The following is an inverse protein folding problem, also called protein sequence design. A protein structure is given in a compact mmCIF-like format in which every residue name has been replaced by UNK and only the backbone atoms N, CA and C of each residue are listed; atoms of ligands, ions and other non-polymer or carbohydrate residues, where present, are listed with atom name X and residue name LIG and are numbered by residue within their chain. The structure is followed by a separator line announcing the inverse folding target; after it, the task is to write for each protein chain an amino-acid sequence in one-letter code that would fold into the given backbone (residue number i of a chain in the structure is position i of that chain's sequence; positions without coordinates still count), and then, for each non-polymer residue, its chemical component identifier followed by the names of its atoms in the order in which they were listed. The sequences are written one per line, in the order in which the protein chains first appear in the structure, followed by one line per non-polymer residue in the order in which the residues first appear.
data_IF_280559269950
#
_entry.id   IF_280559269950
#
_cell.length_a   1.000
_cell.length_b   1.000
_cell.length_c   1.000
_cell.angle_alpha   90.00
_cell.angle_beta   90.00
_cell.angle_gamma   90.00
#
_symmetry.space_group_name_H-M   'P 1'
#
loop_
_entity.id
_entity.type
_entity.pdbx_description
1 polymer ?
#
# COMPACT_ATOMS: atom_id res chain seq x y z
N UNK A 1 -5.19 -21.82 -0.09
CA UNK A 1 -6.08 -21.72 0.61
C UNK A 1 -5.79 -21.39 2.24
N UNK A 2 -4.74 -22.40 2.47
CA UNK A 2 -4.47 -22.37 3.81
C UNK A 2 -3.62 -21.16 4.18
N UNK A 3 -2.80 -20.59 3.52
CA UNK A 3 -1.95 -19.51 2.76
C UNK A 3 -2.60 -18.08 3.50
N UNK A 4 -3.59 -17.74 2.58
CA UNK A 4 -4.33 -16.66 3.24
C UNK A 4 -5.14 -16.82 4.45
N UNK A 5 -5.64 -18.12 4.83
CA UNK A 5 -6.20 -18.32 6.38
C UNK A 5 -4.98 -17.20 7.11
N UNK A 6 -3.50 -18.14 6.90
CA UNK A 6 -2.34 -17.59 8.11
C UNK A 6 -2.17 -16.13 7.87
N UNK A 7 -2.22 -15.38 6.72
CA UNK A 7 -2.26 -14.34 6.29
C UNK A 7 -3.25 -12.85 6.99
N UNK A 8 -4.31 -13.93 6.97
CA UNK A 8 -5.53 -12.85 7.59
C UNK A 8 -5.53 -12.79 9.29
N UNK A 9 -5.28 -14.12 9.98
CA UNK A 9 -4.83 -14.85 11.50
C UNK A 9 -3.91 -13.99 11.61
N UNK A 10 -2.65 -13.60 11.03
CA UNK A 10 -1.28 -12.91 11.04
C UNK A 10 -1.61 -10.64 11.13
N UNK A 11 -2.80 -10.77 9.91
CA UNK A 11 -2.89 -9.54 10.17
C UNK A 11 -4.00 -8.75 11.17
N UNK A 12 -5.10 -9.48 11.33
CA UNK A 12 -5.84 -9.51 12.80
C UNK A 12 -4.83 -9.45 14.08
N UNK A 13 -3.71 -10.12 13.82
CA UNK A 13 -2.85 -10.76 15.57
C UNK A 13 -2.38 -9.41 15.38
N UNK A 14 -1.55 -9.04 14.16
CA UNK A 14 -0.80 -7.44 14.00
C UNK A 14 -1.81 -6.45 14.62
N UNK A 15 -2.84 -6.63 14.41
CA UNK A 15 -3.90 -5.12 14.60
C UNK A 15 -4.08 -4.98 16.43
N UNK A 16 -4.15 -6.48 16.82
CA UNK A 16 -4.41 -6.67 18.29
C UNK A 16 -3.19 -6.89 19.02
N UNK A 17 -2.00 -6.90 18.76
CA UNK A 17 -0.93 -6.46 19.49
C UNK A 17 -0.92 -5.23 19.67
N UNK A 18 -1.03 -4.51 18.63
CA UNK A 18 -1.08 -3.16 18.79
C UNK A 18 -1.79 -1.92 20.09
N UNK A 19 -2.72 -2.39 19.91
CA UNK A 19 -4.09 -2.19 20.74
C UNK A 19 -4.00 -2.97 22.07
N UNK A 20 -3.05 -3.79 22.54
CA UNK A 20 -2.80 -4.02 23.32
C UNK A 20 -1.27 -3.49 24.30
N UNK A 21 -0.67 -2.39 23.43
CA UNK A 21 0.54 -1.77 23.31
C UNK A 21 1.70 -2.45 23.82
N UNK A 22 1.68 -4.38 22.98
CA UNK A 22 2.91 -4.82 22.86
C UNK A 22 3.57 -4.44 21.62
N UNK A 23 4.82 -3.23 21.43
CA UNK A 23 4.79 -2.96 20.36
C UNK A 23 5.80 -4.06 19.72
N UNK A 24 6.96 -5.16 20.82
CA UNK A 24 7.27 -6.33 19.53
C UNK A 24 6.42 -7.42 19.29
N UNK A 25 5.45 -7.67 19.50
CA UNK A 25 4.59 -8.95 19.64
C UNK A 25 3.86 -7.86 17.94
N UNK A 26 3.10 -7.26 17.96
CA UNK A 26 2.62 -6.27 17.01
C UNK A 26 3.38 -6.32 15.79
N UNK A 27 4.93 -5.88 15.97
CA UNK A 27 5.92 -6.25 15.14
C UNK A 27 6.30 -7.22 14.43
N UNK A 28 6.71 -8.50 15.30
CA UNK A 28 6.83 -9.92 14.56
C UNK A 28 5.42 -10.27 13.49
N UNK A 29 4.52 -10.01 13.97
CA UNK A 29 3.33 -10.22 13.66
C UNK A 29 3.07 -9.44 12.33
N UNK A 30 3.52 -7.90 12.03
CA UNK A 30 3.67 -7.30 11.06
C UNK A 30 4.63 -7.44 9.88
N UNK A 31 5.47 -7.96 10.29
CA UNK A 31 6.75 -8.63 9.48
C UNK A 31 6.72 -10.37 8.92
N UNK A 32 6.03 -10.94 10.15
CA UNK A 32 5.48 -12.36 9.48
C UNK A 32 4.55 -12.28 8.46
N UNK A 33 3.51 -11.33 8.50
CA UNK A 33 2.28 -11.10 7.28
C UNK A 33 3.18 -10.84 6.00
N UNK A 34 3.90 -10.12 5.99
CA UNK A 34 5.10 -9.37 5.06
C UNK A 34 5.16 -10.53 4.34
N UNK A 35 6.30 -11.36 4.93
CA UNK A 35 6.94 -12.94 5.08
C UNK A 35 6.03 -13.84 4.32
N UNK A 36 4.78 -14.08 4.61
CA UNK A 36 3.59 -14.57 3.94
C UNK A 36 3.55 -14.21 2.78
N UNK A 37 3.18 -13.19 2.21
CA UNK A 37 2.77 -12.42 1.38
C UNK A 37 3.99 -12.58 0.29
N UNK A 38 5.03 -11.83 1.05
CA UNK A 38 6.17 -12.60 -0.25
C UNK A 38 6.87 -14.17 -0.49
N UNK A 39 6.07 -14.95 0.03
CA UNK A 39 6.21 -16.18 -0.19
C UNK A 39 5.44 -16.95 -0.92
N UNK A 40 4.00 -16.27 -0.58
CA UNK A 40 2.46 -16.82 -1.43
C UNK A 40 2.91 -16.16 -3.20
N UNK A 41 3.50 -15.05 -3.55
CA UNK A 41 4.36 -14.44 -4.64
C UNK A 41 5.25 -15.26 -5.37
N UNK A 42 5.79 -15.62 -4.69
CA UNK A 42 7.33 -16.76 -5.19
C UNK A 42 7.21 -18.07 -5.37
N UNK A 43 5.65 -18.60 -4.83
CA UNK A 43 5.41 -19.68 -4.86
C UNK A 43 4.24 -20.34 -6.00
N UNK A 44 4.30 -18.90 -7.09
CA UNK A 44 3.27 -18.98 -8.26
C UNK A 44 3.91 -20.16 -8.94
N UNK A 45 3.02 -20.93 -10.12
CA UNK A 45 3.38 -21.64 -11.12
C UNK A 45 4.38 -20.71 -12.16
N UNK A 46 4.19 -19.69 -12.59
CA UNK A 46 4.70 -18.75 -13.57
C UNK A 46 5.30 -17.34 -12.61
N UNK A 47 6.94 -17.38 -12.43
CA UNK A 47 7.64 -16.08 -11.68
C UNK A 47 7.83 -15.47 -12.92
N UNK A 48 7.04 -14.25 -13.60
CA UNK A 48 7.49 -13.07 -14.25
C UNK A 48 8.18 -12.01 -13.95
N UNK A 49 8.66 -11.16 -14.33
CA UNK A 49 9.78 -10.28 -13.98
C UNK A 49 9.00 -9.78 -12.70
N UNK A 50 8.16 -8.93 -13.23
CA UNK A 50 6.72 -7.97 -12.21
C UNK A 50 6.23 -8.79 -11.10
N UNK A 51 6.62 -10.06 -10.68
CA UNK A 51 6.84 -10.65 -9.63
C UNK A 51 7.63 -9.89 -8.96
N UNK A 52 9.40 -10.16 -9.28
CA UNK A 52 10.32 -9.76 -8.34
C UNK A 52 10.22 -8.51 -7.71
N UNK A 53 9.69 -7.79 -8.60
CA UNK A 53 9.17 -5.93 -8.46
C UNK A 53 8.23 -5.64 -7.14
N UNK A 54 6.69 -6.59 -7.03
CA UNK A 54 5.83 -6.72 -6.37
C UNK A 54 7.03 -7.55 -4.80
N UNK A 55 7.59 -8.61 -4.63
CA UNK A 55 8.26 -8.95 -3.70
C UNK A 55 8.73 -7.78 -2.90
N UNK A 56 10.05 -6.84 -3.84
CA UNK A 56 11.04 -6.11 -3.57
C UNK A 56 9.94 -5.06 -2.83
N UNK A 57 9.18 -5.03 -3.17
CA UNK A 57 7.99 -3.86 -2.82
C UNK A 57 7.36 -4.06 -1.40
N UNK A 58 7.23 -5.19 -0.84
CA UNK A 58 6.57 -6.00 0.10
C UNK A 58 8.00 -6.02 1.01
N UNK A 59 9.25 -6.19 0.69
CA UNK A 59 9.98 -6.44 1.70
C UNK A 59 10.83 -5.10 2.13
N UNK A 60 10.43 -3.77 0.92
CA UNK A 60 11.41 -2.77 1.61
C UNK A 60 10.11 -1.69 2.82
N UNK A 61 8.66 -2.14 2.22
CA UNK A 61 7.24 -2.42 3.21
C UNK A 61 7.55 -2.79 4.21
N UNK A 62 8.28 -4.25 4.62
CA UNK A 62 8.25 -4.38 6.05
C UNK A 62 9.46 -3.37 6.48
N UNK A 63 10.97 -3.27 5.65
CA UNK A 63 11.66 -2.75 6.28
C UNK A 63 10.89 -1.53 6.92
N UNK A 64 9.99 -0.41 6.51
CA UNK A 64 9.66 0.35 6.96
C UNK A 64 8.96 1.00 7.63
N UNK A 65 7.74 -0.72 7.74
CA UNK A 65 7.67 -1.20 9.71
C UNK A 65 7.73 -1.16 10.67
N UNK A 66 8.99 -1.36 10.56
CA UNK A 66 10.35 -1.95 11.18
C UNK A 66 10.91 -0.56 11.74
N UNK A 67 11.25 -0.06 10.50
CA UNK A 67 11.64 1.31 10.77
C UNK A 67 11.05 2.29 11.55
N UNK A 68 9.52 2.71 11.18
CA UNK A 68 8.73 3.39 11.67
C UNK A 68 8.63 3.05 13.37
N UNK A 69 9.00 1.35 13.47
CA UNK A 69 8.16 1.19 15.04
C UNK A 69 9.78 1.46 15.36
N UNK A 70 10.91 1.23 15.10
CA UNK A 70 12.17 1.12 16.19
C UNK A 70 12.68 2.63 16.40
N UNK A 71 13.05 3.32 15.06
CA UNK A 71 13.87 4.37 14.68
C UNK A 71 13.46 5.54 15.33
N UNK A 72 12.04 6.11 15.63
CA UNK A 72 11.30 7.39 15.51
C UNK A 72 12.08 8.31 14.36
N UNK A 73 12.71 8.22 13.48
CA UNK A 73 13.29 8.99 12.78
C UNK A 73 12.48 9.12 11.24
N UNK A 74 12.07 10.59 11.58
CA UNK A 74 10.60 10.84 10.55
C UNK A 74 11.18 10.53 8.87
N UNK A 75 12.64 11.12 8.61
CA UNK A 75 12.70 11.20 7.10
C UNK A 75 13.05 9.74 6.22
N UNK A 76 13.58 8.51 7.55
CA UNK A 76 13.94 7.24 6.72
C UNK A 76 12.59 6.52 6.49
N UNK A 77 11.75 6.25 6.92
CA UNK A 77 10.68 5.12 7.17
C UNK A 77 9.45 6.05 6.04
N UNK A 78 9.96 7.44 5.99
CA UNK A 78 8.40 7.65 4.63
C UNK A 78 9.49 7.93 3.33
N UNK A 79 11.12 7.41 3.16
CA UNK A 79 11.64 7.11 2.25
C UNK A 79 11.51 5.76 1.76
N UNK A 80 11.70 4.78 2.75
CA UNK A 80 11.33 3.50 2.68
C UNK A 80 9.73 3.51 2.12
N UNK A 81 8.47 3.53 2.54
CA UNK A 81 7.33 3.85 2.43
C UNK A 81 7.11 4.33 0.21
N UNK A 82 7.72 5.26 0.64
CA UNK A 82 8.06 5.91 -0.96
C UNK A 82 8.36 4.81 -2.20
N UNK A 83 9.84 4.58 -1.50
CA UNK A 83 10.23 3.50 -2.61
C UNK A 83 9.57 2.05 -2.55
N UNK A 84 8.66 1.58 -1.45
CA UNK A 84 7.75 0.47 -1.66
C UNK A 84 7.04 0.74 -3.26
N UNK A 85 6.92 2.00 -2.91
CA UNK A 85 5.30 2.11 -3.95
C UNK A 85 5.67 2.31 -4.91
N UNK A 86 6.85 2.82 -5.20
CA UNK A 86 7.73 3.03 -6.77
C UNK A 86 7.91 1.68 -6.71
N UNK A 87 8.42 0.52 -6.50
CA UNK A 87 8.67 -0.81 -6.86
C UNK A 87 7.50 -1.52 -7.39
N UNK A 88 6.12 -0.98 -6.49
CA UNK A 88 5.21 -1.55 -7.39
C UNK A 88 4.42 -0.81 -8.40
N UNK A 89 4.87 0.30 -8.63
CA UNK A 89 4.75 1.21 -9.77
C UNK A 89 5.37 0.52 -10.52
N UNK A 90 6.50 0.30 -10.66
CA UNK A 90 7.05 -0.46 -11.42
C UNK A 90 7.22 -1.49 -11.96
N UNK A 91 6.07 -2.33 -11.00
CA UNK A 91 5.90 -4.02 -11.46
C UNK A 91 4.73 -3.80 -12.20
N UNK A 92 3.68 -2.79 -11.94
CA UNK A 92 2.48 -2.55 -13.33
C UNK A 92 3.09 -1.64 -14.59
N UNK A 93 3.92 -0.83 -13.94
CA UNK A 93 4.37 -0.36 -15.45
C UNK A 93 5.05 -1.68 -16.32
N UNK A 94 5.78 -2.31 -15.92
CA UNK A 94 6.55 -3.60 -16.89
C UNK A 94 4.92 -4.46 -17.67
N UNK A 95 3.87 -4.39 -16.93
CA UNK A 95 2.98 -4.96 -17.47
C UNK A 95 2.14 -4.18 -18.50
N UNK A 96 1.93 -2.73 -18.69
CA UNK A 96 1.37 -2.14 -19.78
C UNK A 96 2.14 -2.16 -21.01
N UNK A 97 1.00 -2.18 -21.85
CA UNK A 97 1.17 -2.43 -22.91
C UNK A 97 0.30 -2.36 -23.75
N UNK A 98 0.47 -0.94 -24.42
CA UNK A 98 -0.86 0.19 -25.42
C UNK A 98 -1.07 1.17 -24.60
N UNK A 99 -2.14 2.08 -25.74
CA UNK A 99 -2.31 3.37 -25.64
C UNK A 99 -2.95 3.82 -24.31
N UNK A 100 -2.34 5.06 -23.82
CA UNK A 100 -2.80 5.74 -22.28
C UNK A 100 -4.13 6.22 -22.20
N UNK A 101 -4.63 5.92 -21.38
CA UNK A 101 -6.08 6.10 -20.90
C UNK A 101 -6.06 7.67 -20.07
N UNK A 102 -5.91 8.91 -20.54
CA UNK A 102 -6.04 10.21 -20.30
C UNK A 102 -7.20 11.07 -18.84
N UNK A 103 -8.22 10.21 -18.83
CA UNK A 103 -9.43 10.43 -18.08
C UNK A 103 -9.40 9.82 -17.02
N UNK A 104 -8.75 8.66 -16.98
CA UNK A 104 -8.48 7.94 -15.11
C UNK A 104 -7.43 8.69 -14.41
N UNK A 105 -6.16 9.60 -15.17
CA UNK A 105 -5.44 9.82 -14.27
C UNK A 105 -5.67 11.45 -14.10
N UNK A 106 -6.71 11.98 -15.03
CA UNK A 106 -7.40 13.28 -14.08
C UNK A 106 -8.39 12.90 -13.09
N UNK A 107 -9.23 11.90 -13.03
CA UNK A 107 -10.26 11.60 -12.31
C UNK A 107 -9.12 11.47 -11.40
N UNK A 108 -8.06 10.44 -10.56
CA UNK A 108 -7.34 10.45 -9.93
C UNK A 108 -7.02 11.71 -9.07
N UNK A 109 -6.35 12.40 -9.92
CA UNK A 109 -5.46 13.90 -9.96
C UNK A 109 -6.36 14.79 -9.50
N UNK A 110 -7.90 14.78 -9.51
CA UNK A 110 -9.06 15.41 -9.12
C UNK A 110 -9.63 14.88 -7.36
N UNK A 111 -9.40 13.84 -7.66
CA UNK A 111 -9.80 12.86 -6.09
C UNK A 111 -8.66 13.58 -4.77
N UNK A 112 -7.01 13.64 -5.59
CA UNK A 112 -6.28 14.02 -4.61
C UNK A 112 -6.30 15.95 -4.59
N UNK A 113 -6.49 16.32 -5.68
CA UNK A 113 -6.92 17.98 -5.18
C UNK A 113 -7.58 18.24 -3.98
N UNK A 114 -9.22 17.43 -4.34
CA UNK A 114 -9.66 17.72 -3.00
C UNK A 114 -9.32 16.97 -1.78
N UNK A 115 -8.63 15.75 -1.61
CA UNK A 115 -7.97 15.08 -0.82
C UNK A 115 -7.02 16.33 0.16
N UNK A 116 -6.18 16.57 -1.08
CA UNK A 116 -5.25 17.85 -0.17
C UNK A 116 -6.12 19.48 -0.52
N UNK A 117 -6.78 19.70 -0.36
CA UNK A 117 -7.65 20.99 0.22
C UNK A 117 -8.09 20.73 1.43
N UNK A 118 -8.91 19.47 1.52
CA UNK A 118 -9.19 19.04 3.12
C UNK A 118 -8.28 18.87 4.12
N UNK A 119 -7.19 18.80 4.14
CA UNK A 119 -5.39 18.64 4.56
C UNK A 119 -4.98 19.74 4.39
N UNK A 120 -4.69 20.91 3.53
CA UNK A 120 -4.41 21.85 3.97
C UNK A 120 -4.38 23.16 5.33
N UNK A 121 -6.14 22.46 6.36
CA UNK A 121 -5.72 23.79 7.07
C UNK A 121 -4.78 23.83 8.34
N UNK A 122 -4.12 22.69 7.99
CA UNK A 122 -3.35 21.97 9.23
C UNK A 122 -2.11 21.74 9.03
N UNK A 123 -1.78 22.01 7.82
CA UNK A 123 0.03 21.21 6.47
C UNK A 123 0.42 22.35 6.71
N UNK A 124 0.82 23.10 8.00
CA UNK A 124 1.89 24.48 7.35
C UNK A 124 3.00 24.02 7.38
N UNK A 125 3.76 22.82 7.98
CA UNK A 125 5.48 22.25 7.89
C UNK A 125 5.49 21.19 7.30
N UNK A 126 4.54 20.58 6.83
CA UNK A 126 4.84 19.08 6.35
C UNK A 126 3.95 18.68 4.88
N UNK A 127 3.94 20.08 4.55
CA UNK A 127 3.18 19.77 2.81
C UNK A 127 4.02 19.09 1.91
N UNK A 128 5.09 19.14 2.04
CA UNK A 128 6.08 18.43 0.78
C UNK A 128 6.58 16.84 1.13
N UNK A 129 5.95 16.36 2.56
CA UNK A 129 6.31 14.63 2.34
C UNK A 129 4.49 14.72 2.05
N UNK A 130 3.62 14.94 2.10
CA UNK A 130 2.00 14.93 1.40
C UNK A 130 2.12 14.71 0.14
N UNK A 131 2.15 15.66 -0.34
CA UNK A 131 2.27 16.02 -1.72
C UNK A 131 3.32 14.93 -2.60
N UNK A 132 4.43 14.66 -2.11
CA UNK A 132 5.28 13.58 -2.65
C UNK A 132 4.52 12.41 -2.42
N UNK A 133 4.27 11.78 -1.51
CA UNK A 133 3.27 10.58 -1.33
C UNK A 133 2.12 10.79 -2.05
N UNK A 134 1.19 11.67 -2.48
CA UNK A 134 0.14 11.68 -2.96
C UNK A 134 0.62 11.48 -4.25
N UNK A 135 1.71 12.20 -5.00
CA UNK A 135 2.18 11.78 -6.22
C UNK A 135 2.38 10.87 -6.70
N UNK A 136 3.11 9.79 -5.77
CA UNK A 136 3.75 8.38 -6.01
C UNK A 136 2.45 7.43 -5.82
N UNK A 137 1.56 7.82 -4.87
CA UNK A 137 0.09 6.81 -5.21
C UNK A 137 -1.46 7.27 -6.16
N UNK A 138 -0.60 8.09 -6.66
CA UNK A 138 -1.69 8.66 -7.80
C UNK A 138 -1.03 7.78 -8.96
N UNK A 139 0.66 7.97 -9.02
CA UNK A 139 0.79 7.32 -10.49
C UNK A 139 0.96 6.11 -9.96
N UNK A 140 0.60 5.07 -8.94
CA UNK A 140 0.60 3.48 -8.77
C UNK A 140 -0.76 3.03 -8.77
N UNK A 141 -2.08 3.75 -8.39
CA UNK A 141 -3.11 3.79 -9.07
C UNK A 141 -3.42 3.69 -10.77
N UNK A 142 -3.00 4.59 -11.30
CA UNK A 142 -3.28 4.90 -12.23
C UNK A 142 -2.46 3.84 -13.27
N UNK A 143 -0.94 3.49 -12.68
CA UNK A 143 -0.74 2.71 -13.50
C UNK A 143 -1.17 1.08 -13.78
N UNK A 144 -1.83 1.02 -12.33
CA UNK A 144 -2.53 -0.14 -12.30
C UNK A 144 -3.90 -0.18 -12.42
N UNK A 145 -4.52 0.99 -12.69
CA UNK A 145 -5.71 0.86 -13.25
C UNK A 145 -6.01 0.76 -14.87
N UNK A 146 -4.90 1.65 -15.77
CA UNK A 146 -4.53 1.51 -17.29
C UNK A 146 -4.46 0.04 -17.36
N UNK A 147 -3.52 -0.92 -16.75
CA UNK A 147 -3.36 -2.49 -16.92
C UNK A 147 -4.59 -2.84 -17.18
N UNK A 148 -5.77 -2.68 -15.89
CA UNK A 148 -7.14 -3.28 -15.76
C UNK A 148 -8.28 -2.88 -17.33
N UNK A 149 -7.78 -1.34 -17.79
CA UNK A 149 -8.71 -0.73 -19.08
C UNK A 149 -7.73 -1.05 -19.99
N UNK A 150 -6.98 -1.89 -19.97
CA UNK A 150 -5.85 -2.06 -21.51
C UNK A 150 -6.10 -3.58 -21.52
N UNK A 151 -6.39 -4.92 -20.66
CA UNK A 151 -6.59 -6.02 -20.22
C UNK A 151 -7.58 -6.35 -19.38
N UNK A 152 -9.00 -6.08 -19.27
CA UNK A 152 -10.03 -6.48 -18.29
C UNK A 152 -9.99 -8.00 -17.79
N UNK A 153 -9.09 -8.03 -16.73
CA UNK A 153 -8.44 -9.55 -16.02
C UNK A 153 -9.20 -9.63 -14.37
N UNK A 154 -9.81 -10.35 -14.08
CA UNK A 154 -9.78 -10.21 -12.69
C UNK A 154 -8.76 -10.25 -12.18
N UNK A 155 -7.34 -10.78 -11.95
CA UNK A 155 -6.41 -10.25 -11.59
C UNK A 155 -6.38 -8.86 -11.24
N UNK A 156 -5.77 -8.21 -12.83
CA UNK A 156 -6.18 -6.64 -13.15
C UNK A 156 -6.70 -5.72 -11.66
N UNK A 157 -8.31 -6.15 -12.25
CA UNK A 157 -8.94 -5.91 -11.16
C UNK A 157 -8.71 -5.68 -10.21
N UNK A 158 -8.06 -6.78 -9.45
CA UNK A 158 -7.95 -6.91 -7.95
C UNK A 158 -6.64 -6.38 -7.62
N UNK A 159 -5.70 -6.66 -8.69
CA UNK A 159 -4.50 -5.66 -8.62
C UNK A 159 -4.88 -4.24 -8.30
N UNK A 160 -5.25 -3.47 -9.28
CA UNK A 160 -5.75 -2.11 -9.43
C UNK A 160 -7.23 -1.57 -7.79
N UNK A 161 -7.64 -2.56 -7.40
CA UNK A 161 -8.68 -2.16 -6.28
C UNK A 161 -7.57 -2.37 -4.96
N UNK A 162 -6.43 -3.04 -4.90
CA UNK A 162 -5.11 -2.99 -3.83
C UNK A 162 -4.46 -1.85 -4.15
N UNK A 163 -4.07 -1.37 -5.00
CA UNK A 163 -3.65 -0.48 -5.01
C UNK A 163 -5.02 0.81 -4.97
N UNK A 164 -5.74 0.81 -4.88
CA UNK A 164 -7.13 1.68 -4.85
C UNK A 164 -7.47 2.28 -2.88
N UNK A 165 -7.38 0.67 -2.30
CA UNK A 165 -7.35 0.53 -1.05
C UNK A 165 -6.09 1.25 -0.37
N UNK A 166 -4.91 0.94 -0.71
CA UNK A 166 -3.46 1.51 -0.34
C UNK A 166 -3.63 2.97 -0.38
N UNK A 167 -3.95 3.42 -1.40
CA UNK A 167 -4.23 5.48 -1.51
C UNK A 167 -5.42 5.96 -0.75
N UNK A 168 -6.42 4.92 -0.28
CA UNK A 168 -7.45 5.35 0.69
C UNK A 168 -6.85 5.38 2.13
N UNK A 169 -6.17 3.94 2.72
CA UNK A 169 -5.45 3.81 3.88
C UNK A 169 -4.61 4.80 4.03
N UNK A 170 -3.92 5.19 2.85
CA UNK A 170 -2.58 6.46 3.20
C UNK A 170 -3.07 7.94 3.70
N UNK A 171 -4.41 8.13 2.65
CA UNK A 171 -5.35 9.35 2.73
C UNK A 171 -6.31 9.12 4.35
N UNK A 172 -6.32 8.24 4.71
CA UNK A 172 -6.98 7.69 6.15
C UNK A 172 -5.72 8.22 6.94
N UNK A 173 -4.75 7.46 7.06
CA UNK A 173 -3.62 7.72 7.44
C UNK A 173 -3.26 9.78 7.97
N UNK A 174 -2.91 10.01 6.75
CA UNK A 174 -2.63 11.69 6.98
C UNK A 174 -3.82 12.82 7.62
N UNK A 175 -5.15 11.91 7.22
CA UNK A 175 -6.91 12.45 7.71
C UNK A 175 -6.48 12.59 9.63
N UNK A 176 -5.94 10.97 9.81
CA UNK A 176 -5.99 10.74 10.85
C UNK A 176 -4.96 11.71 11.93
N UNK A 177 -3.58 11.55 11.32
CA UNK A 177 -2.49 12.37 11.73
C UNK A 177 -2.65 14.01 11.71
N UNK A 178 -3.78 14.46 10.54
CA UNK A 178 -3.52 15.93 10.82
C UNK A 178 -4.82 16.75 10.68
N UNK A 179 -5.76 15.77 11.36
CA UNK A 179 -6.92 16.33 11.04
C UNK A 179 -7.73 16.62 12.43
N UNK A 180 -7.86 15.29 12.83
CA UNK A 180 -8.37 14.78 14.33
C UNK A 180 -7.84 13.07 14.41
N UNK A 181 -7.58 12.82 16.00
CA UNK A 181 -7.51 11.28 15.98
C UNK A 181 -9.02 10.72 15.81
N UNK A 182 -9.45 9.74 15.37
CA UNK A 182 -10.26 9.47 14.67
C UNK A 182 -10.67 7.85 15.87
N UNK A 183 -11.34 7.79 17.02
CA UNK A 183 -11.38 6.47 17.65
C UNK A 183 -11.46 5.49 16.81
N UNK A 184 -10.22 4.38 16.60
CA UNK A 184 -10.49 3.17 15.72
C UNK A 184 -9.61 3.48 15.08
N UNK A 185 -8.99 4.88 14.47
CA UNK A 185 -8.16 5.04 13.10
C UNK A 185 -7.32 3.74 12.77
N UNK A 186 -6.44 3.77 14.03
CA UNK A 186 -5.31 2.17 13.76
C UNK A 186 -6.02 1.03 13.05
N UNK A 187 -7.26 0.61 13.67
CA UNK A 187 -7.77 -0.49 13.10
C UNK A 187 -7.74 -0.47 11.75
N UNK A 188 -8.59 1.04 10.69
CA UNK A 188 -9.16 1.19 10.04
C UNK A 188 -7.71 1.20 9.17
N UNK A 189 -6.97 2.15 8.99
CA UNK A 189 -5.69 2.66 8.35
C UNK A 189 -4.64 1.43 8.36
N UNK A 190 -4.13 0.38 9.42
CA UNK A 190 -3.53 -0.60 9.20
C UNK A 190 -4.38 -1.98 9.11
N UNK A 191 -5.66 -2.32 9.02
CA UNK A 191 -6.38 -3.06 8.74
C UNK A 191 -6.48 -2.80 7.13
N UNK A 192 -6.79 -1.51 6.21
CA UNK A 192 -6.99 -1.36 4.90
C UNK A 192 -5.53 -1.68 4.49
N UNK A 193 -4.09 -0.94 4.87
CA UNK A 193 -2.95 -1.14 4.79
C UNK A 193 -2.32 -2.47 4.37
N UNK A 194 -2.58 -4.11 5.32
CA UNK A 194 -3.03 -4.75 4.96
C UNK A 194 -3.47 -5.49 3.74
N UNK A 195 -4.37 -5.43 4.15
CA UNK A 195 -5.70 -5.47 3.26
C UNK A 195 -5.28 -5.29 1.73
N UNK A 196 -4.51 -4.08 1.31
CA UNK A 196 -4.38 -3.17 0.50
C UNK A 196 -3.08 -4.50 -0.45
N UNK A 197 -2.19 -4.52 0.77
CA UNK A 197 -0.98 -5.44 0.07
C UNK A 197 -1.46 -6.74 0.20
N UNK A 198 -2.48 -7.75 0.77
CA UNK A 198 -2.84 -8.98 0.20
C UNK A 198 -3.71 -8.84 -0.86
N UNK A 199 -4.58 -7.79 -1.40
CA UNK A 199 -4.87 -7.48 -2.75
C UNK A 199 -4.18 -7.89 -4.02
N UNK A 200 -2.75 -6.91 -3.64
CA UNK A 200 -1.77 -7.05 -4.36
C UNK A 200 -0.77 -8.41 -4.95
N UNK A 201 -1.05 -8.84 -4.02
CA UNK A 201 -0.43 -10.08 -3.90
C UNK A 201 -1.47 -11.30 -4.36
N UNK A 202 -2.96 -11.06 -4.09
CA UNK A 202 -3.77 -11.74 -4.62
C UNK A 202 -4.17 -11.77 -6.36
N UNK A 203 -4.03 -10.58 -6.87
CA UNK A 203 -3.48 -10.31 -8.25
C UNK A 203 -2.41 -11.04 -9.14
N UNK A 204 -1.60 -11.92 -8.58
CA UNK A 204 -0.81 -12.59 -9.08
C UNK A 204 -1.36 -14.17 -8.75
N UNK A 205 -2.26 -14.40 -8.05
CA UNK A 205 -3.00 -16.29 -7.49
C UNK A 205 -4.01 -16.26 -8.28
N UNK A 206 -4.46 -15.20 -8.69
CA UNK A 206 -6.29 -15.45 -9.09
C UNK A 206 -6.22 -15.39 -11.31
#
# INVERSE_FOLDING_TARGET
MWSWLAVSLSGIGAIAGTKHGHIGQALSYKVFTFVLLATIALTQSVVADFTYWIVAGLAISAIADVLHTVTQKRPLHFVCFLLAQLCYSKAFWLQLSGEMVWWLFALLLAACVVAFFLLLPRLDKLVFPVVIMGIVLIQLAWASGELWLLDPQLSHAVGFAGCSVLLLSALAYALNFYRSPIKGAYFWVTGSYFLAHALIVASLTI
#
